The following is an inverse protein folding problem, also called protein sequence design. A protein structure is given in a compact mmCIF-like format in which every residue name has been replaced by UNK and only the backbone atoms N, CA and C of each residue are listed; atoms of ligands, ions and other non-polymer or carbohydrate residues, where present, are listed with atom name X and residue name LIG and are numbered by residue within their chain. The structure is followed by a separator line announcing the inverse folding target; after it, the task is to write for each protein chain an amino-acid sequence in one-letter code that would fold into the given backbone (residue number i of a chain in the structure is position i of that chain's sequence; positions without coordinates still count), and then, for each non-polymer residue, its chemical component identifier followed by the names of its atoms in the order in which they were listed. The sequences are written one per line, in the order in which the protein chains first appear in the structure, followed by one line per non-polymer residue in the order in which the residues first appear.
data_IF_679792718036
#
_entry.id   IF_679792718036
#
_cell.length_a   1.000
_cell.length_b   1.000
_cell.length_c   1.000
_cell.angle_alpha   90.00
_cell.angle_beta   90.00
_cell.angle_gamma   90.00
#
_symmetry.space_group_name_H-M   'P 1'
#
loop_
_entity.id
_entity.type
_entity.pdbx_description
1 polymer ?
#
# COMPACT_ATOMS: atom_id res chain seq x y z
N UNK A 1 -16.71 -20.69 -13.76
CA UNK A 1 -16.39 -21.01 -12.34
C UNK A 1 -17.01 -19.94 -11.91
N UNK A 2 -18.09 -20.43 -10.31
CA UNK A 2 -19.07 -19.76 -10.09
C UNK A 2 -18.12 -18.98 -9.13
N UNK A 3 -17.47 -17.90 -8.80
CA UNK A 3 -16.85 -17.27 -8.46
C UNK A 3 -17.49 -16.85 -6.73
N UNK A 4 -19.10 -16.60 -6.93
CA UNK A 4 -19.70 -16.43 -5.97
C UNK A 4 -19.65 -17.39 -4.46
N UNK A 5 -19.11 -18.90 -4.88
CA UNK A 5 -18.92 -20.07 -3.91
C UNK A 5 -17.32 -19.30 -3.30
N UNK A 6 -16.21 -18.56 -3.67
CA UNK A 6 -15.15 -18.55 -3.21
C UNK A 6 -15.22 -17.60 -2.56
N UNK A 7 -16.23 -16.59 -2.24
CA UNK A 7 -16.52 -15.55 -1.24
C UNK A 7 -16.53 -15.91 0.32
N UNK A 8 -15.75 -14.67 0.99
CA UNK A 8 -15.85 -15.01 1.94
C UNK A 8 -16.09 -13.71 2.39
N UNK A 9 -16.62 -13.50 3.22
CA UNK A 9 -17.19 -12.44 4.15
C UNK A 9 -16.87 -12.27 5.35
N UNK A 10 -16.09 -11.30 6.11
CA UNK A 10 -15.11 -10.99 7.90
C UNK A 10 -15.72 -9.71 8.49
N UNK A 11 -16.61 -9.59 8.89
CA UNK A 11 -17.51 -8.68 10.00
C UNK A 11 -16.64 -8.00 10.99
N UNK A 12 -16.54 -6.48 10.46
CA UNK A 12 -15.64 -5.61 11.62
C UNK A 12 -16.73 -5.16 12.37
N UNK A 13 -17.36 -5.61 13.72
CA UNK A 13 -18.10 -5.28 14.75
C UNK A 13 -17.77 -4.03 15.62
N UNK A 14 -16.54 -4.41 15.89
CA UNK A 14 -15.92 -3.19 16.47
C UNK A 14 -15.26 -2.07 15.58
N UNK A 15 -15.01 -0.52 15.45
CA UNK A 15 -14.13 0.41 14.65
C UNK A 15 -13.25 0.89 15.34
N UNK A 16 -12.24 -0.65 15.09
CA UNK A 16 -10.78 0.00 16.08
C UNK A 16 -9.41 0.13 14.68
N UNK A 17 -10.05 0.62 13.49
CA UNK A 17 -9.22 0.81 12.74
C UNK A 17 -8.94 0.25 11.38
N UNK A 18 -8.03 0.18 9.77
CA UNK A 18 -8.59 -0.38 9.12
C UNK A 18 -6.99 -1.96 9.34
N UNK A 19 -6.41 -1.22 9.87
CA UNK A 19 -5.55 -2.57 10.71
C UNK A 19 -5.94 -3.61 11.11
N UNK A 20 -7.50 -3.25 12.15
CA UNK A 20 -7.77 -4.36 12.72
C UNK A 20 -8.77 -5.07 11.56
N UNK A 21 -9.59 -4.62 10.59
CA UNK A 21 -10.20 -5.11 9.35
C UNK A 21 -8.93 -5.73 8.87
N UNK A 22 -8.35 -5.60 7.94
CA UNK A 22 -6.67 -6.56 7.92
C UNK A 22 -6.77 -7.50 8.62
N UNK A 23 -6.40 -7.41 9.72
CA UNK A 23 -6.17 -8.57 10.47
C UNK A 23 -7.03 -9.45 10.85
N UNK A 24 -8.27 -9.43 11.02
CA UNK A 24 -9.85 -10.11 10.49
C UNK A 24 -9.70 -11.47 10.08
N UNK A 25 -8.86 -10.22 8.59
CA UNK A 25 -8.66 -11.68 7.55
C UNK A 25 -7.96 -12.81 7.70
N UNK A 26 -7.05 -12.65 9.11
CA UNK A 26 -5.81 -13.37 8.97
C UNK A 26 -6.08 -15.49 9.16
N UNK A 27 -7.17 -15.28 9.43
CA UNK A 27 -7.68 -16.92 9.42
C UNK A 27 -7.99 -17.48 7.85
N UNK A 28 -8.66 -16.83 7.16
CA UNK A 28 -8.58 -16.57 5.99
C UNK A 28 -7.49 -16.66 4.81
N UNK A 29 -6.20 -15.62 5.16
CA UNK A 29 -5.14 -16.04 4.92
C UNK A 29 -4.05 -17.60 5.01
N UNK A 30 -4.46 -17.90 5.82
CA UNK A 30 -3.77 -19.59 6.57
C UNK A 30 -2.13 -19.21 6.46
N UNK A 31 -2.08 -18.53 7.15
CA UNK A 31 -0.28 -18.31 6.49
C UNK A 31 0.40 -18.14 5.20
N UNK A 32 -0.93 -18.13 4.03
CA UNK A 32 -0.40 -17.63 2.43
C UNK A 32 -0.11 -16.27 2.75
N UNK A 33 0.69 -15.55 1.32
CA UNK A 33 0.60 -13.96 0.52
C UNK A 33 -0.53 -13.73 0.48
N UNK A 34 -1.10 -12.69 0.99
CA UNK A 34 -2.52 -12.20 0.61
C UNK A 34 -2.21 -10.57 -0.32
N UNK A 35 -2.94 -10.86 -1.56
CA UNK A 35 -3.22 -9.39 -2.02
C UNK A 35 -4.50 -8.54 -1.73
N UNK A 36 -4.08 -7.69 -0.56
CA UNK A 36 -4.97 -6.90 -0.66
C UNK A 36 -5.00 -5.69 -1.32
N UNK A 37 -6.51 -5.87 -1.96
CA UNK A 37 -7.14 -4.46 -2.68
C UNK A 37 -8.16 -3.27 -2.19
N UNK A 38 -7.88 -1.93 -2.28
CA UNK A 38 -8.92 -1.39 -1.78
C UNK A 38 -10.12 -1.34 -2.60
N UNK A 39 -11.61 -1.18 -1.84
CA UNK A 39 -12.54 -0.86 -2.97
C UNK A 39 -13.02 0.00 -3.38
N UNK A 40 -12.67 1.40 -2.76
CA UNK A 40 -12.42 2.79 -3.76
C UNK A 40 -11.25 3.22 -4.26
N UNK A 41 -10.48 2.14 -5.22
CA UNK A 41 -9.33 1.93 -6.05
C UNK A 41 -9.15 1.40 -7.13
N UNK A 42 -9.50 2.48 -8.34
CA UNK A 42 -9.40 1.45 -9.42
C UNK A 42 -8.14 1.62 -10.29
N UNK A 43 -7.40 0.51 -10.77
CA UNK A 43 -6.37 0.31 -11.56
C UNK A 43 -6.75 0.30 -13.11
N UNK A 44 -5.54 0.79 -14.31
CA UNK A 44 -6.38 0.74 -15.55
C UNK A 44 -4.27 0.84 -15.87
N UNK A 45 -4.52 -0.66 -16.40
CA UNK A 45 -2.70 -0.90 -17.36
C UNK A 45 -2.37 0.28 -18.50
N UNK A 46 -1.67 0.90 -18.46
CA UNK A 46 -1.12 1.76 -19.25
C UNK A 46 0.25 0.12 -20.11
N UNK A 47 0.17 -1.33 -20.17
CA UNK A 47 0.72 -2.00 -20.63
C UNK A 47 -0.21 -3.36 -21.08
N UNK A 48 0.36 -4.37 -21.87
CA UNK A 48 -0.40 -5.10 -21.95
C UNK A 48 -0.85 -6.17 -20.83
N UNK A 49 0.27 -5.90 -19.78
CA UNK A 49 -0.43 -6.89 -18.48
C UNK A 49 -0.81 -5.85 -17.70
N UNK A 50 -2.52 -6.04 -17.07
CA UNK A 50 -3.14 -6.02 -15.84
C UNK A 50 -2.16 -5.69 -14.59
N UNK A 51 -2.33 -4.80 -14.11
CA UNK A 51 -1.52 -4.21 -12.78
C UNK A 51 -1.13 -4.93 -12.03
N UNK A 52 -2.24 -6.04 -11.68
CA UNK A 52 -2.34 -6.72 -10.28
C UNK A 52 -1.06 -8.07 -10.90
N UNK A 53 -1.03 -8.55 -12.16
CA UNK A 53 -0.27 -9.37 -12.56
C UNK A 53 1.17 -8.83 -12.55
N UNK A 54 1.55 -7.03 -12.90
CA UNK A 54 2.25 -6.72 -13.02
C UNK A 54 3.18 -7.03 -11.50
N UNK A 55 2.17 -6.51 -10.68
CA UNK A 55 2.61 -6.79 -9.02
C UNK A 55 2.75 -8.38 -8.42
N UNK A 56 1.86 -9.40 -8.60
CA UNK A 56 2.18 -10.56 -8.61
C UNK A 56 3.41 -11.28 -9.05
N UNK A 57 3.71 -10.94 -10.35
CA UNK A 57 5.30 -11.19 -10.93
C UNK A 57 6.30 -10.45 -10.24
N UNK A 58 6.23 -9.40 -9.58
CA UNK A 58 7.30 -8.54 -8.84
C UNK A 58 7.26 -9.42 -7.30
N UNK A 59 6.24 -9.64 -6.95
CA UNK A 59 6.29 -10.73 -5.68
C UNK A 59 6.76 -12.17 -5.57
N UNK A 60 6.42 -13.03 -7.15
CA UNK A 60 7.20 -14.14 -7.33
C UNK A 60 8.37 -13.99 -7.60
N UNK A 61 9.02 -12.97 -8.16
CA UNK A 61 10.83 -12.54 -8.05
C UNK A 61 11.86 -12.16 -6.92
N UNK A 62 10.70 -11.89 -5.93
CA UNK A 62 11.07 -11.00 -4.75
C UNK A 62 11.32 -11.66 -3.24
N UNK A 63 9.70 -12.73 -3.33
CA UNK A 63 9.15 -13.15 -2.45
C UNK A 63 9.56 -12.03 -1.08
N UNK A 64 8.67 -10.80 -1.12
CA UNK A 64 8.92 -9.75 -0.10
C UNK A 64 7.73 -8.60 0.11
N UNK A 65 6.97 -9.04 1.13
CA UNK A 65 6.33 -7.79 1.02
C UNK A 65 6.26 -6.53 0.33
N UNK A 66 5.41 -6.61 -0.30
CA UNK A 66 5.48 -5.22 -0.98
C UNK A 66 3.81 -4.44 -1.26
N UNK A 67 3.92 -3.20 -1.57
CA UNK A 67 2.97 -2.27 -1.74
C UNK A 67 3.63 -1.65 -3.08
N UNK A 68 2.23 -1.45 -3.95
CA UNK A 68 2.38 -0.72 -5.28
C UNK A 68 2.49 0.70 -4.50
N UNK A 69 2.99 1.70 -5.58
CA UNK A 69 3.61 2.93 -5.29
C UNK A 69 3.04 3.61 -6.57
N UNK A 70 2.44 4.90 -6.64
CA UNK A 70 2.50 5.88 -7.65
C UNK A 70 3.43 7.31 -7.32
N UNK A 71 3.51 7.98 -8.56
CA UNK A 71 4.31 9.23 -8.19
C UNK A 71 3.82 10.51 -8.24
N UNK A 72 3.95 11.13 -7.01
CA UNK A 72 2.71 12.67 -6.62
C UNK A 72 3.66 13.64 -6.76
N UNK A 73 3.12 15.15 -7.01
CA UNK A 73 4.05 16.15 -6.71
C UNK A 73 3.70 16.29 -5.09
N UNK A 74 4.68 16.93 -4.77
CA UNK A 74 4.92 17.33 -3.34
C UNK A 74 3.35 18.27 -2.82
N UNK A 75 2.93 18.99 -3.46
CA UNK A 75 1.56 19.42 -3.27
C UNK A 75 0.54 18.42 -2.05
N UNK A 76 0.46 17.09 -3.07
CA UNK A 76 -0.32 16.05 -3.10
C UNK A 76 0.23 14.91 -1.84
N UNK A 77 1.37 14.83 -0.81
CA UNK A 77 2.28 14.12 0.34
C UNK A 77 1.36 14.35 1.51
N UNK A 78 0.71 15.44 1.84
CA UNK A 78 -0.80 15.42 3.21
C UNK A 78 -1.51 14.48 2.98
N UNK A 79 -1.97 14.19 2.00
CA UNK A 79 -2.95 13.32 1.69
C UNK A 79 -3.06 11.55 1.87
N UNK A 80 -1.64 11.15 1.30
CA UNK A 80 -1.54 10.32 0.94
C UNK A 80 0.02 9.34 2.33
N UNK A 81 -0.19 8.27 2.64
CA UNK A 81 1.08 7.96 3.15
C UNK A 81 2.58 7.69 1.81
N UNK A 82 3.63 8.18 2.69
CA UNK A 82 4.76 8.16 1.05
C UNK A 82 6.05 7.56 1.83
N UNK A 83 6.19 6.72 0.93
CA UNK A 83 7.47 5.89 1.06
C UNK A 83 8.69 7.35 0.44
N UNK A 84 9.89 6.41 1.44
CA UNK A 84 11.71 6.80 0.84
C UNK A 84 12.13 5.32 0.27
N UNK A 85 12.95 5.09 -0.53
CA UNK A 85 13.27 4.26 -1.05
C UNK A 85 14.39 4.22 -2.15
N UNK A 86 15.62 3.42 -2.31
CA UNK A 86 16.12 3.11 -3.49
C UNK A 86 15.69 2.41 -4.51
N UNK A 87 15.91 2.92 -5.42
CA UNK A 87 15.60 1.44 -6.90
C UNK A 87 16.55 0.14 -6.94
N UNK A 88 16.25 -0.77 -7.14
CA UNK A 88 17.19 -2.25 -6.80
C UNK A 88 16.82 -2.76 -8.32
N UNK A 89 16.07 -2.75 -8.95
CA UNK A 89 16.02 -3.03 -10.61
C UNK A 89 16.67 -1.39 -11.18
N UNK A 90 17.31 -2.16 -12.48
CA UNK A 90 17.63 -0.97 -13.83
C UNK A 90 15.97 -0.23 -14.61
N UNK A 91 15.12 -0.88 -14.15
CA UNK A 91 14.15 -0.61 -14.65
C UNK A 91 12.93 0.63 -14.17
N UNK A 92 13.51 0.23 -13.05
CA UNK A 92 13.04 1.97 -11.59
C UNK A 92 11.58 1.61 -11.64
N UNK A 93 11.44 0.33 -11.58
CA UNK A 93 9.79 -0.11 -11.23
C UNK A 93 9.89 -0.65 -9.69
N UNK A 94 11.03 -1.52 -8.96
CA UNK A 94 10.97 -1.71 -8.03
C UNK A 94 12.22 -0.80 -7.03
N UNK A 95 11.40 -0.72 -5.75
CA UNK A 95 12.70 -0.18 -5.02
C UNK A 95 12.65 -0.39 -3.43
N UNK A 96 13.48 -0.57 -2.64
CA UNK A 96 14.06 -1.01 -1.31
C UNK A 96 12.94 0.08 -0.86
N UNK A 97 12.65 0.04 0.36
CA UNK A 97 11.70 1.05 0.92
C UNK A 97 12.98 1.42 2.67
N UNK A 98 13.32 2.54 2.38
CA UNK A 98 13.81 2.90 4.03
C UNK A 98 12.81 3.65 4.47
N UNK A 99 11.46 4.06 4.57
CA UNK A 99 10.83 4.96 5.04
C UNK A 99 9.47 4.75 4.92
N UNK A 100 8.33 4.76 5.30
CA UNK A 100 6.93 5.00 5.30
C UNK A 100 6.20 6.06 6.51
N UNK A 101 5.75 6.93 5.63
CA UNK A 101 5.22 8.00 6.73
C UNK A 101 3.39 8.20 6.15
N UNK A 102 2.78 8.27 7.28
CA UNK A 102 1.16 9.01 7.06
C UNK A 102 1.22 10.38 6.54
N UNK A 103 0.72 10.86 5.72
CA UNK A 103 0.24 12.13 5.60
C UNK A 103 1.24 13.44 6.18
N UNK A 104 2.70 13.03 6.06
CA UNK A 104 3.52 14.08 6.19
C UNK A 104 3.18 15.61 5.75
N UNK A 105 4.04 16.37 6.44
CA UNK A 105 3.92 17.70 5.89
C UNK A 105 4.85 17.78 4.46
N UNK A 106 4.42 18.78 3.82
CA UNK A 106 5.12 19.20 2.42
C UNK A 106 6.86 20.03 2.66
N UNK A 107 6.90 20.25 4.13
CA UNK A 107 8.03 20.37 4.80
C UNK A 107 9.11 19.05 4.88
N UNK A 108 8.27 18.33 5.59
CA UNK A 108 9.09 16.96 6.39
C UNK A 108 9.12 16.25 4.70
N UNK A 109 8.60 16.12 4.15
CA UNK A 109 8.62 15.43 2.95
C UNK A 109 9.81 15.67 2.18
N UNK A 110 9.72 17.49 1.82
CA UNK A 110 11.53 18.07 1.43
C UNK A 110 12.50 17.77 1.85
N UNK A 111 12.62 17.36 3.49
CA UNK A 111 13.42 16.95 4.05
C UNK A 111 14.24 16.18 4.18
N UNK A 112 13.22 14.94 4.62
CA UNK A 112 13.33 13.64 4.99
C UNK A 112 12.84 12.20 3.98
N UNK A 113 12.44 12.78 3.33
CA UNK A 113 11.09 11.97 2.20
C UNK A 113 11.62 12.07 1.00
N UNK A 114 10.99 11.38 0.03
CA UNK A 114 11.48 11.10 -1.35
C UNK A 114 12.66 9.82 -2.13
N UNK A 115 11.92 9.72 -3.43
CA UNK A 115 13.16 9.12 -3.75
C UNK A 115 14.30 9.96 -4.96
N UNK A 116 15.15 9.45 -5.28
CA UNK A 116 15.79 10.46 -5.91
C UNK A 116 16.13 9.94 -7.50
N UNK A 117 16.03 10.49 -8.19
CA UNK A 117 15.81 10.53 -9.81
C UNK A 117 16.74 10.53 -10.88
N UNK A 118 16.74 10.75 -11.99
CA UNK A 118 17.67 10.66 -12.58
C UNK A 118 19.00 11.64 -12.19
N UNK A 119 18.64 12.48 -12.06
CA UNK A 119 19.28 14.11 -12.38
C UNK A 119 19.37 14.75 -10.59
N UNK A 120 19.58 13.60 -9.51
CA UNK A 120 19.03 14.36 -8.52
C UNK A 120 17.94 14.85 -7.76
N UNK A 121 16.99 14.86 -8.84
CA UNK A 121 15.92 15.36 -8.43
C UNK A 121 14.74 14.56 -7.43
N UNK A 122 14.31 14.99 -6.46
CA UNK A 122 13.41 14.24 -5.59
C UNK A 122 12.35 14.22 -5.77
N UNK A 123 11.46 12.70 -6.40
CA UNK A 123 10.67 12.37 -6.56
C UNK A 123 9.25 11.42 -5.19
N UNK A 124 8.30 11.61 -5.62
CA UNK A 124 7.47 11.43 -3.80
C UNK A 124 6.59 10.60 -4.66
N UNK A 125 6.39 9.19 -3.73
CA UNK A 125 5.69 8.26 -4.08
C UNK A 125 4.97 7.94 -3.01
N UNK A 126 3.55 8.09 -3.38
CA UNK A 126 2.43 7.80 -2.24
C UNK A 126 2.14 6.23 -2.70
N UNK A 127 1.97 5.80 -1.25
CA UNK A 127 0.90 4.65 -0.99
C UNK A 127 -0.53 4.46 -1.78
N UNK A 128 -0.56 3.49 -2.40
CA UNK A 128 -1.81 3.74 -3.30
C UNK A 128 -2.09 2.12 -3.20
N UNK A 129 -1.79 0.92 -2.51
CA UNK A 129 -2.23 -0.78 -2.94
C UNK A 129 -2.56 -0.49 -4.44
N UNK A 130 -1.99 -2.00 -4.60
CA UNK A 130 -2.39 -3.40 -4.21
C UNK A 130 -1.34 -3.21 -3.19
N UNK A 131 -1.58 -3.63 -1.99
CA UNK A 131 -0.23 -4.28 -0.99
C UNK A 131 -0.30 -5.78 -1.15
N UNK A 132 1.24 -6.69 -1.11
CA UNK A 132 1.06 -7.67 -1.11
C UNK A 132 1.85 -7.91 0.65
N UNK A 133 0.80 -8.78 1.57
CA UNK A 133 0.60 -8.96 2.54
C UNK A 133 1.39 -10.40 3.00
N UNK A 134 2.37 -10.25 3.65
CA UNK A 134 2.78 -11.48 4.07
C UNK A 134 2.55 -12.11 6.04
N UNK A 135 3.03 -12.89 6.22
CA UNK A 135 2.55 -13.29 7.58
C UNK A 135 3.01 -12.35 8.64
N UNK A 136 4.09 -12.12 8.49
CA UNK A 136 4.82 -11.37 9.11
C UNK A 136 3.65 -9.75 9.78
N UNK A 137 3.16 -9.71 8.69
CA UNK A 137 2.10 -8.25 8.87
C UNK A 137 1.53 -8.59 9.54
N UNK A 138 0.51 -10.13 9.49
CA UNK A 138 -0.27 -10.13 10.30
C UNK A 138 0.21 -10.52 11.80
N UNK A 139 1.28 -10.87 11.80
CA UNK A 139 2.25 -10.99 13.38
C UNK A 139 2.33 -9.70 13.73
N UNK A 140 2.60 -8.91 13.22
CA UNK A 140 2.88 -7.42 13.43
C UNK A 140 0.98 -6.65 14.10
N UNK A 141 0.43 -6.99 12.87
CA UNK A 141 -1.42 -6.42 13.58
C UNK A 141 -1.83 -7.28 14.92
N UNK A 142 -1.40 -8.52 14.82
CA UNK A 142 -1.52 -8.94 16.61
C UNK A 142 -0.69 -8.09 17.16
N UNK A 143 0.60 -8.32 17.46
CA UNK A 143 0.78 -7.44 18.59
C UNK A 143 0.22 -5.74 18.60
N UNK A 144 0.13 -5.35 17.73
CA UNK A 144 -0.56 -3.81 17.37
C UNK A 144 -1.99 -3.76 18.31
N UNK A 145 -3.24 -4.67 17.90
CA UNK A 145 -3.87 -5.13 18.83
C UNK A 145 -3.86 -5.62 20.29
N UNK A 146 -2.88 -6.30 20.82
CA UNK A 146 -2.73 -6.48 21.78
C UNK A 146 -2.21 -5.20 22.69
N UNK A 147 -1.50 -4.44 22.21
CA UNK A 147 -1.17 -3.25 23.08
C UNK A 147 -2.11 -2.03 22.81
N UNK A 148 -2.77 -2.34 21.95
CA UNK A 148 -4.31 -1.19 22.04
C UNK A 148 -4.93 -1.86 23.14
N UNK A 149 -5.26 -3.04 23.12
CA UNK A 149 -5.76 -3.72 24.52
C UNK A 149 -5.77 -3.74 26.07
N UNK A 150 -4.55 -3.34 26.17
CA UNK A 150 -3.75 -2.78 27.21
C UNK A 150 -3.76 -1.42 27.24
N UNK A 151 -4.43 -0.68 27.29
CA UNK A 151 -4.71 0.23 27.28
C UNK A 151 -4.18 1.96 26.47
N UNK A 152 -3.23 1.52 25.14
CA UNK A 152 -3.36 2.61 24.33
C UNK A 152 -4.13 2.91 23.54
N UNK A 153 -4.79 4.13 24.12
CA UNK A 153 -5.87 4.91 22.41
C UNK A 153 -5.21 4.65 21.81
N UNK A 154 -6.11 4.40 20.17
CA UNK A 154 -6.48 4.34 19.29
C UNK A 154 -6.59 3.86 18.11
N UNK A 155 -6.31 3.72 16.61
CA UNK A 155 -6.83 2.29 16.09
C UNK A 155 -5.57 2.25 15.44
N UNK A 156 -6.00 0.38 15.18
CA UNK A 156 -4.85 0.39 14.68
C UNK A 156 -4.55 -0.22 12.93
N UNK A 157 -3.79 0.93 12.85
CA UNK A 157 -3.33 1.82 11.76
C UNK A 157 -2.31 0.43 10.97
N UNK A 158 -2.77 0.35 9.37
CA UNK A 158 -2.18 -0.75 8.76
C UNK A 158 -0.60 -0.02 8.52
N UNK A 159 -0.49 0.93 8.23
CA UNK A 159 0.73 1.86 7.92
C UNK A 159 1.37 1.76 9.04
N UNK A 160 1.56 1.58 10.64
CA UNK A 160 2.01 1.37 11.87
C UNK A 160 2.89 0.06 11.69
N UNK A 161 1.84 -0.82 11.14
CA UNK A 161 2.14 -2.25 11.00
C UNK A 161 3.21 -2.61 9.94
N UNK A 162 3.30 -2.06 8.44
CA UNK A 162 3.87 -1.77 7.77
C UNK A 162 5.57 -1.40 7.54
N UNK A 163 5.84 -0.42 8.60
CA UNK A 163 6.17 0.27 9.03
C UNK A 163 7.11 -0.34 9.70
N UNK A 164 6.99 -0.99 10.80
CA UNK A 164 7.28 -1.72 12.01
C UNK A 164 7.99 -3.39 11.06
N UNK A 165 6.70 -4.10 10.02
CA UNK A 165 7.43 -4.66 9.51
C UNK A 165 8.70 -4.53 8.06
N UNK A 166 8.56 -3.18 7.86
CA UNK A 166 9.86 -2.46 6.73
C UNK A 166 10.85 -2.42 7.83
N UNK A 167 10.91 -2.00 9.09
CA UNK A 167 11.85 -1.89 9.27
C UNK A 167 12.51 -3.44 10.37
N UNK A 168 12.13 -4.21 10.66
CA UNK A 168 12.92 -5.63 10.50
C UNK A 168 12.95 -6.33 9.88
N UNK A 169 12.26 -6.43 8.34
CA UNK A 169 12.52 -7.37 7.55
C UNK A 169 12.28 -6.76 6.25
N UNK A 170 12.83 -5.38 6.38
CA UNK A 170 13.14 -4.72 4.51
C UNK A 170 11.18 -5.15 3.80
N UNK A 171 11.04 -4.34 3.43
CA UNK A 171 10.03 -4.41 2.22
C UNK A 171 9.75 -3.55 1.00
N UNK A 172 9.45 -3.90 -0.01
CA UNK A 172 9.51 -3.01 -1.41
C UNK A 172 7.92 -2.47 -1.62
N UNK A 173 8.29 -1.27 -2.52
CA UNK A 173 8.14 -0.71 -3.60
C UNK A 173 8.34 -0.85 -4.37
N UNK A 174 6.46 -1.19 -5.23
CA UNK A 174 6.36 -1.12 -6.46
C UNK A 174 5.83 -0.49 -7.69
N UNK A 175 6.46 0.62 -8.75
CA UNK A 175 5.91 1.32 -9.52
C UNK A 175 5.30 0.36 -10.50
N UNK A 176 3.56 0.44 -10.69
CA UNK A 176 3.06 -0.35 -11.91
C UNK A 176 2.85 0.84 -12.91
N UNK A 177 3.04 0.18 -13.96
CA UNK A 177 3.01 0.75 -15.19
C UNK A 177 1.15 0.56 -15.73
N UNK A 178 0.82 2.05 -14.97
CA UNK A 178 -0.75 2.21 -15.17
C UNK A 178 -1.15 3.39 -14.65
N UNK A 179 -2.20 4.22 -14.69
CA UNK A 179 -3.05 4.73 -14.05
C UNK A 179 -3.77 4.32 -12.72
N UNK A 180 -3.92 5.21 -11.89
CA UNK A 180 -4.69 5.04 -10.63
C UNK A 180 -5.89 5.88 -10.51
N UNK A 181 -6.87 5.51 -9.95
CA UNK A 181 -8.44 6.92 -9.95
C UNK A 181 -8.88 6.25 -8.58
N UNK A 182 -8.53 7.06 -7.39
CA UNK A 182 -9.33 7.13 -6.40
C UNK A 182 -10.22 7.66 -6.25
N UNK A 183 -11.58 6.53 -5.49
CA UNK A 183 -13.21 6.77 -5.50
C UNK A 183 -13.25 7.10 -4.11
N UNK A 184 -12.64 6.97 -3.38
CA UNK A 184 -13.04 6.98 -1.35
C UNK A 184 -13.77 8.63 -0.93
N UNK A 185 -13.23 10.00 -2.09
CA UNK A 185 -14.40 10.53 -1.81
C UNK A 185 -14.62 11.32 -2.91
N UNK A 186 -16.07 11.99 -2.85
CA UNK A 186 -16.88 12.36 -4.24
C UNK A 186 -16.02 13.17 -4.97
N UNK A 187 -15.30 14.14 -4.82
CA UNK A 187 -14.54 14.92 -5.78
C UNK A 187 -13.81 13.70 -6.45
N UNK A 188 -12.89 13.25 -6.27
CA UNK A 188 -11.98 12.10 -6.60
C UNK A 188 -13.07 11.22 -7.43
N UNK A 189 -14.07 10.52 -7.12
CA UNK A 189 -15.13 9.61 -8.09
C UNK A 189 -15.51 10.65 -8.98
N UNK A 190 -15.66 12.15 -8.84
CA UNK A 190 -16.40 12.63 -10.32
C UNK A 190 -14.77 12.24 -11.53
N UNK A 191 -13.42 12.96 -10.99
CA UNK A 191 -12.73 12.90 -11.45
C UNK A 191 -12.38 11.50 -12.22
N UNK A 192 -12.62 10.34 -11.45
CA UNK A 192 -12.72 9.20 -11.97
C UNK A 192 -13.34 9.26 -13.25
N UNK A 193 -14.75 9.30 -12.68
CA UNK A 193 -15.86 9.27 -14.04
C UNK A 193 -15.62 9.97 -15.04
N UNK A 194 -15.10 11.24 -14.76
CA UNK A 194 -14.23 12.00 -16.16
C UNK A 194 -13.46 11.48 -16.90
N UNK A 195 -12.11 10.65 -16.62
CA UNK A 195 -10.80 10.80 -16.95
C UNK A 195 -10.43 8.87 -16.84
N UNK A 196 -11.66 8.20 -16.68
CA UNK A 196 -10.91 7.08 -16.78
C UNK A 196 -11.23 6.07 -18.03
N UNK A 197 -12.47 6.72 -18.83
CA UNK A 197 -12.54 6.49 -20.33
C UNK A 197 -11.00 7.02 -21.30
N UNK A 198 -10.44 8.02 -20.73
CA UNK A 198 -9.40 8.45 -21.68
C UNK A 198 -8.19 7.70 -21.33
#
# INVERSE_FOLDING_TARGET
MDIAKKLRYVYQSEKKGFGHAVYLCRDFAANEPVLLLLGDTIYRSESNKPCVLQFIEAYEKYSRPMIAVHEIPLNDVSYYGIISGRWIDKGKRVMQMTNITEKPTSAYAEDKLGVEGLHNEKHYYAVFGPYLLTNEIFEQLRVNMENMEQGKRGEVELTTALEQVRSAHGMLGVQLEGKMYDMGIPQAFRNTIMHYSE
#
